data_IF_549135236018
#
_entry.id   IF_549135236018
#
_cell.length_a   1.000
_cell.length_b   1.000
_cell.length_c   1.000
_cell.angle_alpha   90.00
_cell.angle_beta   90.00
_cell.angle_gamma   90.00
#
_symmetry.space_group_name_H-M   'P 1'
#
loop_
_entity.id
_entity.type
_entity.pdbx_description
1 polymer ?
#
# COMPACT_ATOMS: atom_id res chain seq x y z
N UNK A 1 -10.91 5.78 3.28
CA UNK A 1 -9.99 4.33 3.38
C UNK A 1 -9.71 4.11 1.67
N UNK A 2 -10.95 4.11 1.51
CA UNK A 2 -10.78 2.65 -0.32
C UNK A 2 -10.36 4.04 -1.10
N UNK A 3 -10.63 5.10 -1.33
CA UNK A 3 -10.14 6.04 -2.30
C UNK A 3 -8.53 6.69 -1.74
N UNK A 4 -8.07 6.63 -1.15
CA UNK A 4 -7.19 7.42 -0.69
C UNK A 4 -6.06 5.87 -0.69
N UNK A 5 -6.37 4.60 -0.59
CA UNK A 5 -5.37 3.54 -0.71
C UNK A 5 -5.59 3.25 -2.22
N UNK A 6 -6.19 4.43 -2.94
CA UNK A 6 -6.13 3.55 -4.71
C UNK A 6 -4.92 4.89 -5.15
N UNK A 7 -5.76 6.37 -4.67
CA UNK A 7 -5.08 7.70 -5.25
C UNK A 7 -3.69 7.46 -4.82
N UNK A 8 -3.21 7.63 -3.89
CA UNK A 8 -1.94 7.57 -2.83
C UNK A 8 -0.63 6.45 -4.00
N UNK A 9 -1.24 5.18 -4.13
CA UNK A 9 -0.01 4.48 -4.89
C UNK A 9 -0.06 4.79 -6.13
N UNK A 10 -1.01 5.14 -7.16
CA UNK A 10 -1.24 5.51 -8.09
C UNK A 10 -0.51 6.78 -8.63
N UNK A 11 -0.39 7.84 -7.67
CA UNK A 11 0.08 8.83 -7.50
C UNK A 11 1.74 8.77 -7.59
N UNK A 12 1.73 8.43 -6.60
CA UNK A 12 3.48 7.74 -6.54
C UNK A 12 4.26 6.92 -7.36
N UNK A 13 3.43 6.04 -7.94
CA UNK A 13 3.70 5.16 -9.59
C UNK A 13 3.81 6.32 -11.05
N UNK A 14 3.00 7.37 -10.41
CA UNK A 14 3.41 8.28 -11.68
C UNK A 14 3.71 9.17 -11.82
N UNK A 15 4.62 9.67 -10.60
CA UNK A 15 5.78 10.52 -10.03
C UNK A 15 7.04 9.55 -10.20
N UNK A 16 6.85 8.72 -9.83
CA UNK A 16 8.16 7.59 -9.42
C UNK A 16 9.12 7.39 -10.71
N UNK A 17 10.17 7.82 -10.84
CA UNK A 17 11.24 6.79 -11.66
C UNK A 17 10.76 5.91 -12.43
N UNK A 18 11.24 5.32 -13.59
CA UNK A 18 11.16 3.70 -13.86
C UNK A 18 11.59 2.71 -12.40
N UNK A 19 12.76 3.39 -12.36
CA UNK A 19 14.16 2.87 -11.29
C UNK A 19 13.87 2.75 -9.86
N UNK A 20 13.01 4.16 -9.52
CA UNK A 20 13.10 3.77 -8.68
C UNK A 20 11.32 3.05 -7.66
N UNK A 21 10.84 3.49 -8.76
CA UNK A 21 9.11 2.74 -8.90
C UNK A 21 8.72 1.87 -7.53
N UNK A 22 9.44 0.69 -7.64
CA UNK A 22 9.45 -0.48 -6.70
C UNK A 22 9.56 0.40 -5.66
N UNK A 23 10.50 1.06 -5.21
CA UNK A 23 10.67 1.51 -3.78
C UNK A 23 9.97 2.58 -3.29
N UNK A 24 9.64 3.23 -3.96
CA UNK A 24 8.29 4.19 -3.37
C UNK A 24 7.14 3.46 -3.44
N UNK A 25 6.89 2.47 -3.86
CA UNK A 25 5.25 1.73 -3.34
C UNK A 25 5.31 1.21 -2.62
N UNK A 26 6.93 0.38 -2.03
CA UNK A 26 6.87 -0.52 -1.14
C UNK A 26 6.91 0.59 0.38
N UNK A 27 7.72 1.61 0.15
CA UNK A 27 7.60 2.82 1.35
C UNK A 27 6.24 3.78 1.55
N UNK A 28 5.54 3.48 0.22
CA UNK A 28 4.01 3.59 0.81
C UNK A 28 3.03 2.62 2.23
N UNK A 29 3.70 1.43 1.05
CA UNK A 29 3.12 -0.29 2.02
C UNK A 29 3.37 0.43 3.34
N UNK A 30 4.79 0.54 3.72
CA UNK A 30 5.71 0.86 5.03
C UNK A 30 5.36 1.73 5.97
N UNK A 31 4.58 3.09 5.40
CA UNK A 31 4.23 4.04 5.77
C UNK A 31 2.99 3.57 6.11
N UNK A 32 1.71 2.81 5.57
CA UNK A 32 0.48 2.59 6.16
C UNK A 32 1.10 1.72 7.45
N UNK A 33 1.81 0.71 7.35
CA UNK A 33 2.01 -0.52 8.46
C UNK A 33 2.70 0.57 10.03
N UNK A 34 3.25 1.53 9.78
CA UNK A 34 4.08 2.49 11.02
C UNK A 34 2.76 2.91 11.79
N UNK A 35 1.96 3.62 10.18
CA UNK A 35 0.72 4.44 10.48
C UNK A 35 -0.73 3.37 11.29
N UNK A 36 -0.59 2.05 11.08
CA UNK A 36 -1.56 1.30 11.63
C UNK A 36 -0.97 0.86 12.90
N UNK A 37 0.39 0.05 13.52
CA UNK A 37 1.31 0.24 14.22
C UNK A 37 1.12 1.55 15.46
N UNK A 38 1.78 2.47 14.95
CA UNK A 38 1.66 3.78 15.88
C UNK A 38 0.55 4.05 16.30
N UNK A 39 -1.30 3.71 15.46
CA UNK A 39 -2.26 3.50 16.37
C UNK A 39 -2.63 2.81 16.89
N UNK A 40 -2.22 1.36 17.24
CA UNK A 40 -2.13 0.15 18.12
C UNK A 40 -1.25 0.65 19.40
N UNK A 41 -0.50 1.12 19.23
CA UNK A 41 0.47 1.55 20.79
C UNK A 41 -0.06 2.72 21.03
N UNK A 42 -0.78 3.84 20.38
CA UNK A 42 -1.59 5.16 21.16
C UNK A 42 -2.87 4.46 21.91
N UNK A 43 -3.41 3.75 20.79
CA UNK A 43 -4.57 3.10 21.15
C UNK A 43 -4.95 2.42 22.81
N UNK A 44 -3.25 1.62 23.18
CA UNK A 44 -3.48 0.82 24.46
C UNK A 44 -3.22 2.14 25.67
N UNK A 45 -2.75 3.42 25.24
CA UNK A 45 -2.13 4.45 26.33
C UNK A 45 -3.16 5.12 26.59
N UNK A 46 -3.93 5.44 25.23
CA UNK A 46 -4.26 6.92 25.31
C UNK A 46 -5.96 6.59 25.06
N UNK A 47 -7.10 7.46 25.51
CA UNK A 47 -8.45 7.46 25.12
C UNK A 47 -8.94 7.63 24.10
N UNK A 48 -10.00 6.76 23.49
CA UNK A 48 -10.48 6.46 21.95
C UNK A 48 -10.52 8.28 21.78
N UNK A 49 -11.03 9.13 22.23
CA UNK A 49 -11.19 10.72 22.05
C UNK A 49 -9.21 11.32 21.36
N UNK A 50 -8.53 11.07 22.16
CA UNK A 50 -7.75 11.51 22.47
C UNK A 50 -6.89 11.14 20.92
N UNK A 51 -7.09 9.76 21.05
CA UNK A 51 -6.76 8.97 19.64
C UNK A 51 -6.86 9.24 18.56
N UNK A 52 -8.56 10.03 18.79
CA UNK A 52 -9.23 10.49 17.44
C UNK A 52 -8.67 11.92 16.91
N UNK A 53 -8.18 12.42 17.69
CA UNK A 53 -7.86 14.21 17.66
C UNK A 53 -6.37 13.71 17.13
N UNK A 54 -5.55 12.82 17.62
CA UNK A 54 -4.03 12.75 17.28
C UNK A 54 -3.97 12.41 16.16
N UNK A 55 -4.94 11.15 15.54
CA UNK A 55 -4.95 10.96 14.29
C UNK A 55 -5.51 12.05 12.74
N UNK A 56 -6.20 13.66 13.83
CA UNK A 56 -6.45 14.34 12.90
C UNK A 56 -5.05 15.04 12.54
N UNK A 57 -3.91 15.09 13.28
CA UNK A 57 -2.83 16.09 12.63
C UNK A 57 -2.23 15.28 11.50
N UNK A 58 -1.94 14.39 10.93
CA UNK A 58 -1.46 13.86 9.75
C UNK A 58 -2.24 13.77 8.70
N UNK A 59 -3.96 14.23 9.20
CA UNK A 59 -5.05 14.25 7.86
C UNK A 59 -4.44 15.56 7.64
N UNK A 60 -4.56 16.57 8.83
CA UNK A 60 -4.23 18.24 8.48
C UNK A 60 -2.45 18.41 8.01
N UNK A 61 -1.75 17.83 8.20
CA UNK A 61 -0.72 17.81 7.18
C UNK A 61 -0.66 17.65 6.00
N UNK A 62 -1.11 16.43 5.76
CA UNK A 62 -1.94 15.86 4.39
C UNK A 62 -1.85 16.84 3.26
N UNK A 63 -3.64 17.01 4.31
CA UNK A 63 -4.36 18.26 3.46
C UNK A 63 -3.40 19.69 2.95
N UNK A 64 -2.62 20.36 4.33
CA UNK A 64 -2.16 21.56 4.05
C UNK A 64 -0.69 21.07 2.71
N UNK A 65 -0.25 19.98 2.70
CA UNK A 65 1.02 19.34 1.91
C UNK A 65 0.49 19.52 0.58
N UNK A 66 -0.65 19.00 0.36
CA UNK A 66 -1.44 18.82 -0.71
C UNK A 66 -1.58 20.25 -2.05
N UNK A 67 -1.27 21.38 -0.95
CA UNK A 67 -1.08 22.57 -1.92
C UNK A 67 0.02 22.70 -2.37
N UNK A 68 1.38 21.68 -1.72
CA UNK A 68 2.45 22.11 -2.51
C UNK A 68 3.14 21.91 -3.57
N UNK A 69 1.86 20.47 -3.41
CA UNK A 69 2.53 18.88 -4.09
C UNK A 69 2.23 19.36 -5.55
N UNK A 70 2.94 19.60 -6.86
CA UNK A 70 2.38 20.08 -8.56
C UNK A 70 1.56 18.71 -8.61
N UNK A 71 0.30 18.88 -9.33
CA UNK A 71 -0.51 17.75 -10.03
C UNK A 71 0.23 17.03 -10.74
N UNK A 72 -0.38 15.17 -11.00
CA UNK A 72 0.79 14.11 -11.59
C UNK A 72 0.90 14.57 -12.96
N UNK A 73 2.13 14.77 -13.51
CA UNK A 73 2.88 14.96 -14.91
C UNK A 73 1.89 14.17 -16.21
N UNK A 74 1.72 12.89 -15.61
CA UNK A 74 1.00 12.20 -16.61
C UNK A 74 -0.49 12.92 -17.01
N UNK A 75 -1.00 12.98 -15.73
CA UNK A 75 -2.63 13.76 -16.25
C UNK A 75 -2.23 15.34 -16.52
N UNK A 76 -1.69 16.07 -16.70
CA UNK A 76 -1.08 17.07 -16.97
C UNK A 76 -1.04 17.19 -18.35
N UNK A 77 -0.02 16.24 -18.70
CA UNK A 77 0.24 15.40 -20.83
C UNK A 77 -0.82 14.98 -20.93
N UNK A 78 -1.73 14.58 -20.37
CA UNK A 78 -3.42 13.87 -20.27
C UNK A 78 -3.81 14.76 -21.04
N UNK A 79 -4.28 16.03 -20.34
CA UNK A 79 -5.13 17.00 -20.55
C UNK A 79 -4.09 18.38 -21.46
N UNK A 80 -3.29 18.19 -22.48
CA UNK A 80 -2.55 18.88 -23.20
C UNK A 80 -2.23 20.03 -22.45
N UNK A 81 -1.61 20.30 -20.87
CA UNK A 81 -0.99 21.25 -20.49
C UNK A 81 0.13 20.98 -20.22
N UNK A 82 1.22 21.39 -21.80
CA UNK A 82 2.44 21.26 -21.67
C UNK A 82 3.39 21.85 -21.18
N UNK A 83 2.91 22.89 -20.72
CA UNK A 83 3.56 24.02 -19.51
C UNK A 83 3.75 23.82 -18.57
N UNK A 84 2.95 23.29 -18.13
CA UNK A 84 2.65 22.73 -16.59
C UNK A 84 3.46 21.48 -16.30
N UNK A 85 3.04 20.70 -17.16
CA UNK A 85 3.73 19.01 -17.38
C UNK A 85 5.54 19.34 -17.07
N UNK A 86 5.85 20.23 -17.89
CA UNK A 86 7.11 20.69 -17.83
C UNK A 86 7.79 21.27 -16.25
N UNK A 87 7.01 21.71 -15.68
CA UNK A 87 6.67 23.02 -14.75
C UNK A 87 7.11 21.69 -13.56
N UNK A 88 6.02 21.04 -13.63
CA UNK A 88 5.55 19.75 -12.64
C UNK A 88 6.83 18.85 -12.74
N UNK A 89 7.43 18.48 -13.91
CA UNK A 89 8.16 17.47 -14.36
C UNK A 89 9.44 17.99 -13.63
N UNK A 90 10.12 19.05 -13.55
CA UNK A 90 10.98 20.30 -13.27
C UNK A 90 11.27 20.17 -12.04
N UNK A 91 10.11 20.47 -11.09
CA UNK A 91 10.27 20.49 -9.57
C UNK A 91 10.26 18.92 -9.14
N UNK A 92 9.69 18.04 -9.78
CA UNK A 92 10.09 16.65 -9.41
C UNK A 92 11.33 16.57 -9.21
N UNK A 93 11.81 16.30 -10.65
CA UNK A 93 13.39 15.85 -10.93
C UNK A 93 14.63 16.86 -10.75
N UNK A 94 14.01 18.29 -9.94
CA UNK A 94 14.89 18.96 -9.57
C UNK A 94 15.54 19.93 -11.08
N UNK A 95 16.00 21.46 -10.64
CA UNK A 95 15.60 22.56 -11.65
C UNK A 95 16.49 22.15 -12.65
N UNK A 96 17.62 21.44 -12.33
CA UNK A 96 18.95 21.44 -13.92
C UNK A 96 19.02 19.79 -14.12
N UNK A 97 17.75 19.32 -13.73
CA UNK A 97 17.49 17.57 -14.86
C UNK A 97 17.74 17.94 -15.95
N UNK A 98 17.90 17.28 -17.24
CA UNK A 98 17.32 17.00 -18.55
C UNK A 98 16.38 16.28 -18.50
N UNK A 99 15.19 16.74 -18.73
CA UNK A 99 13.35 16.22 -18.36
C UNK A 99 13.40 15.61 -19.85
N UNK A 100 14.11 16.28 -20.78
CA UNK A 100 13.56 16.72 -22.45
C UNK A 100 13.24 14.71 -22.77
N UNK A 101 14.29 13.86 -22.31
CA UNK A 101 13.97 12.78 -22.60
C UNK A 101 13.23 11.58 -22.22
N UNK A 102 12.21 12.26 -21.15
CA UNK A 102 11.54 11.74 -20.41
C UNK A 102 10.04 12.24 -20.65
N UNK A 103 9.95 13.26 -20.76
CA UNK A 103 8.68 14.47 -21.31
C UNK A 103 8.36 14.08 -22.68
N UNK A 104 9.45 13.61 -23.44
CA UNK A 104 8.86 13.29 -24.64
C UNK A 104 8.57 11.21 -24.73
N UNK A 105 9.26 10.56 -24.08
CA UNK A 105 8.79 9.44 -23.61
C UNK A 105 6.61 9.07 -23.29
N UNK A 106 6.68 10.38 -22.43
CA UNK A 106 5.62 10.16 -21.53
C UNK A 106 4.75 10.52 -22.18
N UNK A 107 5.32 11.37 -23.59
CA UNK A 107 3.99 12.36 -24.42
C UNK A 107 3.78 11.23 -25.39
N UNK A 108 4.95 10.80 -26.27
CA UNK A 108 4.14 9.43 -26.87
C UNK A 108 3.37 8.26 -26.33
N UNK A 109 3.74 7.85 -24.96
CA UNK A 109 2.76 7.03 -24.38
C UNK A 109 1.47 7.16 -24.25
N UNK A 110 1.24 8.90 -24.14
CA UNK A 110 0.09 9.06 -23.96
C UNK A 110 -0.67 9.72 -25.29
N UNK A 111 0.12 9.88 -26.33
CA UNK A 111 -0.43 9.85 -27.93
C UNK A 111 -0.77 8.12 -28.35
N UNK A 112 0.16 7.38 -27.69
CA UNK A 112 -0.22 5.73 -28.30
C UNK A 112 -1.49 5.52 -27.47
N UNK A 113 -1.62 5.92 -26.62
CA UNK A 113 -3.28 5.63 -25.55
C UNK A 113 -4.29 6.16 -26.15
N UNK A 114 -4.17 7.92 -26.64
CA UNK A 114 -5.86 8.35 -27.70
C UNK A 114 -5.60 7.70 -28.41
N UNK A 115 -4.38 7.01 -29.31
CA UNK A 115 -4.82 6.28 -30.73
C UNK A 115 -5.39 4.69 -30.41
N UNK A 116 -5.16 4.62 -28.90
CA UNK A 116 -5.88 3.11 -28.89
C UNK A 116 -7.58 3.61 -28.63
N UNK A 117 -8.66 2.89 -28.82
CA UNK A 117 -9.94 2.98 -28.19
C UNK A 117 -9.98 3.37 -26.42
N UNK A 118 -11.03 4.18 -26.26
CA UNK A 118 -10.93 3.98 -24.36
C UNK A 118 -11.36 2.90 -23.96
N UNK A 119 -10.47 2.37 -23.21
CA UNK A 119 -11.17 1.11 -22.83
C UNK A 119 -12.23 0.58 -21.94
N UNK A 120 -13.05 0.19 -22.17
CA UNK A 120 -14.37 -0.04 -21.51
C UNK A 120 -14.09 -0.81 -20.62
N UNK A 121 -14.93 -0.63 -19.05
CA UNK A 121 -14.53 -1.47 -17.56
C UNK A 121 -14.76 -3.16 -18.82
N UNK A 122 -15.90 -3.17 -19.35
CA UNK A 122 -16.15 -4.97 -20.06
C UNK A 122 -15.12 -5.08 -20.77
N UNK A 123 -14.28 -4.14 -21.40
CA UNK A 123 -13.12 -5.23 -22.15
C UNK A 123 -11.69 -5.60 -21.07
N UNK A 124 -12.31 -5.40 -19.60
CA UNK A 124 -11.83 -6.34 -19.18
C UNK A 124 -11.61 -7.68 -19.02
N UNK A 125 -13.16 -7.64 -19.36
CA UNK A 125 -13.36 -9.09 -19.25
C UNK A 125 -12.95 -9.82 -20.45
N UNK A 126 -12.48 -9.34 -21.52
CA UNK A 126 -12.09 -10.33 -22.57
C UNK A 126 -10.87 -11.58 -22.09
N UNK A 127 -11.13 -12.51 -22.74
CA UNK A 127 -9.94 -13.43 -22.97
C UNK A 127 -8.65 -13.27 -22.47
N UNK A 128 -8.07 -12.23 -23.41
CA UNK A 128 -6.94 -12.08 -23.04
C UNK A 128 -6.30 -11.06 -21.91
N UNK A 129 -7.39 -10.71 -20.98
CA UNK A 129 -6.99 -10.00 -20.26
C UNK A 129 -8.02 -10.59 -18.85
N UNK A 130 -8.44 -11.74 -19.00
CA UNK A 130 -9.21 -12.73 -17.80
C UNK A 130 -8.30 -13.03 -17.26
N UNK A 131 -7.19 -13.27 -17.54
CA UNK A 131 -6.19 -14.70 -17.17
C UNK A 131 -5.86 -13.81 -15.88
N UNK A 132 -5.12 -12.28 -16.19
CA UNK A 132 -4.55 -10.97 -15.43
C UNK A 132 -5.36 -10.46 -14.33
N UNK A 133 -6.58 -10.56 -14.83
CA UNK A 133 -7.82 -10.05 -13.38
C UNK A 133 -7.84 -11.06 -12.81
N UNK A 134 -8.17 -12.59 -12.81
CA UNK A 134 -8.54 -13.54 -12.56
C UNK A 134 -7.17 -13.60 -10.90
N UNK A 135 -6.09 -13.43 -11.63
CA UNK A 135 -4.59 -13.64 -11.13
C UNK A 135 -4.90 -12.37 -9.67
N UNK A 136 -4.92 -11.24 -10.42
CA UNK A 136 -4.91 -10.23 -9.52
C UNK A 136 -6.60 -9.98 -8.41
N UNK A 137 -7.65 -10.14 -8.93
CA UNK A 137 -8.82 -10.01 -7.88
C UNK A 137 -8.47 -11.36 -6.94
N UNK A 138 -7.86 -12.49 -7.76
CA UNK A 138 -8.11 -13.90 -6.64
C UNK A 138 -7.01 -13.86 -5.60
N UNK A 139 -5.72 -12.94 -5.74
CA UNK A 139 -5.18 -12.67 -5.00
C UNK A 139 -5.44 -11.72 -3.62
N UNK A 140 -6.07 -10.41 -4.51
CA UNK A 140 -6.30 -9.60 -3.15
C UNK A 140 -7.76 -10.85 -2.33
N UNK A 141 -8.47 -11.42 -3.13
CA UNK A 141 -9.68 -11.88 -2.47
C UNK A 141 -8.58 -12.88 -1.35
N UNK A 142 -8.10 -13.61 -1.12
CA UNK A 142 -7.00 -14.67 -0.68
C UNK A 142 -6.39 -13.55 0.34
N UNK A 143 -5.84 -12.49 -0.05
CA UNK A 143 -5.07 -11.37 0.93
C UNK A 143 -6.18 -11.38 2.21
N UNK A 144 -7.31 -10.38 1.96
CA UNK A 144 -8.74 -10.46 2.39
C UNK A 144 -9.32 -11.57 3.18
N UNK A 145 -9.45 -12.76 2.62
CA UNK A 145 -9.62 -13.92 3.28
C UNK A 145 -8.68 -14.93 4.44
N UNK A 146 -7.23 -14.28 4.14
CA UNK A 146 -5.79 -14.18 5.21
C UNK A 146 -6.91 -14.19 6.29
N UNK A 147 -7.63 -13.03 6.76
CA UNK A 147 -7.93 -12.59 8.25
C UNK A 147 -7.01 -11.60 9.06
N UNK A 148 -6.43 -11.14 8.31
CA UNK A 148 -5.13 -9.91 8.67
C UNK A 148 -5.98 -8.66 9.52
N UNK A 149 -7.18 -8.58 8.49
CA UNK A 149 -8.13 -6.99 9.38
C UNK A 149 -8.70 -7.87 10.38
N UNK A 150 -8.89 -8.96 10.64
CA UNK A 150 -9.82 -9.73 11.44
C UNK A 150 -8.89 -9.73 13.07
N UNK A 151 -7.84 -10.52 12.58
CA UNK A 151 -6.74 -10.39 13.42
C UNK A 151 -6.33 -9.10 14.09
N UNK A 152 -5.69 -7.86 13.05
CA UNK A 152 -5.71 -6.90 13.76
C UNK A 152 -6.83 -5.91 14.61
N UNK A 153 -7.98 -6.14 14.05
CA UNK A 153 -9.14 -5.55 15.02
C UNK A 153 -9.25 -6.20 16.11
N UNK A 154 -9.43 -7.63 16.29
CA UNK A 154 -9.57 -8.22 17.89
C UNK A 154 -8.12 -8.66 18.08
N UNK A 155 -7.16 -8.13 18.02
CA UNK A 155 -5.84 -8.26 18.62
C UNK A 155 -5.46 -8.35 20.05
N UNK A 156 -6.19 -7.21 20.54
CA UNK A 156 -6.27 -7.18 22.14
C UNK A 156 -7.15 -8.58 22.97
N UNK A 157 -8.05 -8.71 22.09
CA UNK A 157 -9.22 -9.55 22.73
C UNK A 157 -8.74 -11.33 22.63
N UNK A 158 -7.66 -11.39 21.45
CA UNK A 158 -6.95 -13.12 21.47
C UNK A 158 -6.19 -12.49 22.48
N UNK A 159 -4.95 -11.82 22.67
CA UNK A 159 -4.53 -11.64 23.40
C UNK A 159 -5.02 -12.12 24.89
N UNK A 160 -6.09 -11.46 25.28
CA UNK A 160 -6.74 -11.21 26.82
C UNK A 160 -7.32 -12.60 26.88
N UNK A 161 -7.56 -12.95 25.80
CA UNK A 161 -8.05 -14.84 25.77
C UNK A 161 -7.50 -15.31 25.79
N UNK A 162 -5.50 -15.19 25.66
CA UNK A 162 -4.63 -15.88 25.55
C UNK A 162 -4.36 -15.97 27.10
N UNK A 163 -4.62 -15.25 27.88
CA UNK A 163 -3.98 -14.78 28.90
C UNK A 163 -3.16 -14.61 29.62
N UNK A 164 -2.63 -13.38 28.61
CA UNK A 164 -1.78 -12.37 28.62
C UNK A 164 -2.07 -11.06 28.37
N UNK A 165 -1.40 -10.00 28.83
CA UNK A 165 -1.56 -8.53 29.17
C UNK A 165 -2.00 -8.28 28.17
N UNK A 166 -2.87 -7.91 27.30
CA UNK A 166 -3.90 -7.18 25.63
C UNK A 166 -2.81 -5.97 25.47
N UNK A 167 -2.20 -5.09 26.22
CA UNK A 167 -1.38 -3.85 25.88
C UNK A 167 -0.15 -4.95 25.22
N UNK A 168 0.64 -5.74 26.55
CA UNK A 168 1.99 -5.95 25.55
C UNK A 168 2.06 -6.80 24.79
N UNK A 169 0.97 -7.81 24.29
CA UNK A 169 0.97 -8.41 23.04
C UNK A 169 0.27 -7.66 22.21
N UNK A 170 -0.25 -6.51 21.98
CA UNK A 170 -0.74 -5.71 20.58
C UNK A 170 1.07 -4.97 20.70
N UNK A 171 1.47 -4.01 21.35
CA UNK A 171 2.60 -3.59 21.12
C UNK A 171 3.74 -4.67 20.55
N UNK A 172 3.49 -5.61 20.66
CA UNK A 172 4.35 -7.10 20.14
C UNK A 172 4.15 -7.28 19.08
N UNK A 173 2.65 -7.38 18.51
CA UNK A 173 2.41 -7.39 17.13
C UNK A 173 2.24 -6.14 16.28
N UNK A 174 2.11 -4.94 17.05
CA UNK A 174 2.71 -3.37 16.21
C UNK A 174 4.18 -3.38 15.67
N UNK A 175 5.15 -3.87 16.59
CA UNK A 175 7.13 -4.41 16.74
C UNK A 175 6.67 -5.08 15.16
N UNK A 176 6.49 -6.42 15.77
CA UNK A 176 6.54 -7.43 14.51
C UNK A 176 5.97 -7.08 13.31
N UNK A 177 4.96 -6.59 12.91
CA UNK A 177 4.05 -5.91 11.91
C UNK A 177 5.57 -5.15 11.19
N UNK A 178 6.15 -4.00 11.91
CA UNK A 178 7.19 -3.47 11.23
C UNK A 178 8.24 -3.98 10.55
N UNK A 179 8.84 -4.83 11.68
CA UNK A 179 9.74 -5.92 11.09
C UNK A 179 9.63 -6.62 9.90
N UNK A 180 8.73 -7.68 10.39
CA UNK A 180 8.40 -8.65 9.13
C UNK A 180 7.55 -7.33 7.93
N UNK A 181 7.28 -6.12 8.02
CA UNK A 181 7.35 -5.59 6.35
C UNK A 181 8.12 -5.25 6.25
N UNK A 182 9.22 -4.27 6.58
CA UNK A 182 10.53 -4.17 6.08
C UNK A 182 11.42 -5.28 5.47
N UNK A 183 11.17 -6.16 6.09
CA UNK A 183 12.54 -7.68 5.84
C UNK A 183 11.67 -7.68 4.39
N UNK A 184 10.27 -7.75 4.51
CA UNK A 184 9.84 -8.47 3.36
C UNK A 184 9.66 -7.51 2.04
N UNK A 185 9.69 -6.15 2.33
CA UNK A 185 10.17 -5.14 1.36
C UNK A 185 11.74 -5.15 0.56
N UNK A 186 12.69 -5.94 1.70
CA UNK A 186 14.21 -5.73 1.15
C UNK A 186 14.11 -6.93 0.50
N UNK A 187 13.76 -8.16 0.71
CA UNK A 187 12.93 -9.62 0.22
C UNK A 187 12.67 -9.64 -1.39
N UNK A 188 11.55 -8.63 -1.47
CA UNK A 188 10.76 -8.73 -2.56
C UNK A 188 11.81 -8.32 -3.52
N UNK A 189 12.97 -7.29 -3.56
CA UNK A 189 13.75 -7.14 -4.34
C UNK A 189 14.96 -7.73 -4.73
N UNK A 190 15.31 -8.94 -3.97
CA UNK A 190 16.00 -9.68 -4.19
C UNK A 190 15.39 -11.12 -4.68
N UNK A 191 14.82 -11.82 -3.88
CA UNK A 191 13.95 -13.56 -3.87
C UNK A 191 12.69 -13.07 -5.32
N UNK A 192 12.22 -12.02 -5.75
CA UNK A 192 10.80 -11.69 -6.33
C UNK A 192 9.69 -11.77 -5.79
N UNK A 193 8.51 -11.84 -6.57
CA UNK A 193 7.64 -11.54 -5.86
C UNK A 193 6.42 -12.81 -6.05
N UNK A 194 7.41 -13.77 -6.67
CA UNK A 194 6.02 -15.30 -6.88
C UNK A 194 6.61 -16.00 -5.36
N UNK A 195 8.06 -16.36 -5.00
CA UNK A 195 8.30 -16.88 -4.29
C UNK A 195 7.61 -16.46 -2.61
N UNK A 196 8.00 -15.29 -2.62
CA UNK A 196 7.73 -14.26 -1.27
C UNK A 196 6.09 -14.66 -1.16
N UNK A 197 5.51 -14.58 -1.99
CA UNK A 197 3.82 -14.81 -2.22
C UNK A 197 3.59 -16.35 -1.47
N UNK A 198 4.32 -17.18 -2.21
CA UNK A 198 4.13 -18.89 -1.75
C UNK A 198 4.54 -18.94 -0.25
N UNK A 199 5.55 -18.38 0.12
CA UNK A 199 6.12 -18.89 1.58
C UNK A 199 5.19 -18.05 2.25
N UNK A 200 4.53 -16.85 2.29
CA UNK A 200 3.82 -15.96 2.98
C UNK A 200 2.60 -16.96 3.17
N UNK A 201 2.04 -17.47 1.84
CA UNK A 201 0.90 -17.99 1.75
C UNK A 201 0.66 -19.32 2.82
N UNK A 202 2.10 -20.28 2.83
CA UNK A 202 2.40 -21.52 3.73
C UNK A 202 2.80 -21.15 4.85
N UNK A 203 2.94 -19.75 5.08
CA UNK A 203 3.44 -19.70 6.79
C UNK A 203 1.94 -19.44 6.88
N UNK A 204 1.05 -18.33 6.99
CA UNK A 204 -0.21 -18.23 7.36
C UNK A 204 -1.25 -19.26 7.45
N UNK A 205 -1.10 -20.56 6.65
CA UNK A 205 -1.79 -21.62 7.22
C UNK A 205 -1.02 -22.60 7.80
N UNK A 206 -0.06 -22.91 7.95
CA UNK A 206 0.77 -23.04 9.67
C UNK A 206 0.35 -22.31 10.25
N UNK A 207 0.78 -20.94 11.05
CA UNK A 207 0.06 -20.55 11.52
C UNK A 207 -1.57 -20.07 12.08
N UNK A 208 -2.10 -20.47 10.95
CA UNK A 208 -3.12 -20.88 11.29
C UNK A 208 -3.71 -21.92 12.33
N UNK A 209 -3.43 -22.88 11.67
CA UNK A 209 -3.38 -24.14 12.05
C UNK A 209 -3.17 -24.02 13.89
N UNK A 210 -1.70 -24.21 13.94
CA UNK A 210 -0.94 -23.86 15.08
C UNK A 210 -1.88 -23.09 15.96
N UNK A 211 -2.56 -22.15 15.89
CA UNK A 211 -3.89 -21.40 16.37
C UNK A 211 -4.85 -21.31 17.05
N UNK A 212 -4.97 -22.62 15.65
CA UNK A 212 -6.56 -23.19 15.97
C UNK A 212 -6.05 -24.83 17.24
N UNK A 213 -4.96 -24.96 17.19
CA UNK A 213 -4.74 -26.41 17.80
C UNK A 213 -4.57 -26.18 19.24
N UNK A 214 -3.88 -24.68 19.31
CA UNK A 214 -3.87 -24.07 20.98
C UNK A 214 -4.88 -23.35 21.00
N UNK A 215 -5.76 -23.20 20.81
CA UNK A 215 -7.42 -22.70 21.11
C UNK A 215 -8.09 -23.96 21.75
N UNK A 216 -7.65 -24.83 20.62
CA UNK A 216 -8.89 -26.46 20.99
C UNK A 216 -7.99 -27.16 22.41
N UNK A 217 -7.22 -26.95 22.39
CA UNK A 217 -6.13 -27.46 23.40
C UNK A 217 -6.43 -26.62 24.74
N UNK A 218 -6.73 -25.53 24.90
CA UNK A 218 -6.53 -24.51 25.90
C UNK A 218 -8.56 -24.55 26.18
N UNK A 219 -9.34 -25.14 25.37
CA UNK A 219 -10.84 -25.15 25.95
C UNK A 219 -10.86 -26.70 26.41
N UNK A 220 -10.52 -27.68 25.99
CA UNK A 220 -9.96 -28.80 26.56
C UNK A 220 -9.21 -28.93 27.61
#
# INVERSE_FOLDING_TARGET
MGVFSYVVPVFIAEIAPKERRGVLTTLNQFMIVIGGSTAFIFGTILSWRALSIIGLIPTVVLLLGLFFIPESPRWLAKRGLTKDFVAALQILRGKDADISQEAKEIQDYITSLEKLAKPKVLDLFQKRYLRSLTIGVGLMVCQQFGGINGVGFYASSIFDLAGFPSATGTILFAILQIVITGVGAALIDKAGRKPLLLVSGSGLVTGSIFTAVAFYLKVH
#
